data_IF_108077828938
#
_entry.id   IF_108077828938
#
_cell.length_a   1.000
_cell.length_b   1.000
_cell.length_c   1.000
_cell.angle_alpha   90.00
_cell.angle_beta   90.00
_cell.angle_gamma   90.00
#
_symmetry.space_group_name_H-M   'P 1'
#
loop_
_entity.id
_entity.type
_entity.pdbx_description
1 polymer ?
#
# COMPACT_ATOMS: atom_id res chain seq x y z
N UNK A 1 -11.37 6.94 8.33
CA UNK A 1 -12.44 8.37 8.51
C UNK A 1 -12.27 8.44 9.99
N UNK A 2 -11.90 9.38 10.32
CA UNK A 2 -11.67 9.72 11.88
C UNK A 2 -12.84 11.41 12.26
N UNK A 3 -12.69 11.90 11.36
CA UNK A 3 -13.59 12.65 11.28
C UNK A 3 -14.55 13.78 10.18
N UNK A 4 -15.27 15.17 9.91
CA UNK A 4 -15.26 15.31 9.00
C UNK A 4 -14.41 16.41 8.91
N UNK A 5 -13.31 16.47 7.75
CA UNK A 5 -12.82 17.67 7.69
C UNK A 5 -13.50 19.30 7.28
N UNK A 6 -12.73 20.39 7.57
CA UNK A 6 -13.36 21.72 7.63
C UNK A 6 -14.40 22.40 6.70
N UNK A 7 -14.43 21.51 6.03
CA UNK A 7 -15.99 21.33 4.82
C UNK A 7 -17.51 21.47 5.50
N UNK A 8 -17.40 20.66 6.80
CA UNK A 8 -18.30 20.62 7.35
C UNK A 8 -19.29 21.40 8.48
N UNK A 9 -20.21 21.94 7.43
CA UNK A 9 -20.84 23.20 8.27
C UNK A 9 -21.17 23.53 9.82
N UNK A 10 -22.45 21.65 9.51
CA UNK A 10 -23.25 21.83 10.82
C UNK A 10 -22.64 20.93 11.95
N UNK A 11 -21.19 20.53 11.82
CA UNK A 11 -20.48 20.10 13.25
C UNK A 11 -19.97 20.62 13.81
N UNK A 12 -20.34 20.47 15.81
CA UNK A 12 -19.62 21.23 16.29
C UNK A 12 -18.28 20.96 15.52
N UNK A 13 -17.27 21.95 16.28
CA UNK A 13 -15.99 22.26 15.94
C UNK A 13 -15.01 20.95 16.03
N UNK A 14 -14.36 20.61 15.08
CA UNK A 14 -13.79 19.21 15.19
C UNK A 14 -13.06 19.33 16.38
N UNK A 15 -13.50 18.62 17.44
CA UNK A 15 -12.17 18.43 18.90
C UNK A 15 -11.56 17.68 18.78
N UNK A 16 -10.26 17.96 19.35
CA UNK A 16 -8.79 17.22 19.36
C UNK A 16 -9.51 15.41 19.59
N UNK A 17 -10.16 16.03 21.17
CA UNK A 17 -10.94 14.95 22.30
C UNK A 17 -11.51 13.82 21.33
N UNK A 18 -12.42 14.38 20.14
CA UNK A 18 -13.47 13.41 19.07
C UNK A 18 -12.65 12.58 18.45
N UNK A 19 -10.89 13.46 17.66
CA UNK A 19 -10.66 12.77 16.66
C UNK A 19 -9.62 12.02 17.02
N UNK A 20 -8.92 11.89 18.46
CA UNK A 20 -8.31 10.95 19.17
C UNK A 20 -8.88 9.68 19.39
N UNK A 21 -10.39 9.81 20.13
CA UNK A 21 -11.19 8.81 20.59
C UNK A 21 -11.65 7.97 19.34
N UNK A 22 -11.75 9.07 18.06
CA UNK A 22 -12.35 8.04 17.13
C UNK A 22 -10.87 7.35 16.20
N UNK A 23 -10.05 8.06 16.21
CA UNK A 23 -8.64 7.32 15.82
C UNK A 23 -8.34 6.17 16.85
N UNK A 24 -8.54 6.04 18.17
CA UNK A 24 -7.66 4.76 18.70
C UNK A 24 -8.78 4.03 18.44
N UNK A 25 -10.26 4.23 18.30
CA UNK A 25 -11.67 3.00 17.81
C UNK A 25 -10.88 2.56 16.75
N UNK A 26 -10.72 3.35 15.79
CA UNK A 26 -10.62 3.23 14.30
C UNK A 26 -8.83 2.53 14.64
N UNK A 27 -7.85 2.05 14.69
CA UNK A 27 -7.21 1.62 14.83
C UNK A 27 -6.81 0.20 15.47
N UNK A 28 -7.54 0.06 16.46
CA UNK A 28 -8.15 -1.07 17.33
C UNK A 28 -8.97 -1.96 15.98
N UNK A 29 -9.88 -1.67 15.35
CA UNK A 29 -10.28 -2.42 14.02
C UNK A 29 -9.13 -2.28 12.68
N UNK A 30 -8.81 -1.21 12.81
CA UNK A 30 -7.72 -1.35 11.54
C UNK A 30 -6.86 -2.54 11.75
N UNK A 31 -6.42 -3.26 12.99
CA UNK A 31 -5.15 -3.86 13.38
C UNK A 31 -6.24 -5.33 12.89
N UNK A 32 -7.67 -5.33 13.68
CA UNK A 32 -8.11 -6.73 13.35
C UNK A 32 -8.57 -6.91 11.78
N UNK A 33 -8.59 -5.79 11.33
CA UNK A 33 -8.90 -5.93 9.91
C UNK A 33 -7.44 -6.19 8.91
N UNK A 34 -6.74 -5.51 9.46
CA UNK A 34 -5.16 -6.07 8.79
C UNK A 34 -5.32 -7.57 8.85
N UNK A 35 -5.07 -8.15 10.28
CA UNK A 35 -5.19 -9.24 10.49
C UNK A 35 -5.68 -10.31 9.72
N UNK A 36 -7.05 -10.16 9.76
CA UNK A 36 -7.89 -11.09 8.98
C UNK A 36 -7.26 -11.01 7.66
N UNK A 37 -7.02 -9.85 6.86
CA UNK A 37 -6.55 -9.77 5.34
C UNK A 37 -5.24 -10.44 5.01
N UNK A 38 -4.42 -10.24 6.33
CA UNK A 38 -3.42 -11.15 5.70
C UNK A 38 -3.24 -12.69 5.76
N UNK A 39 -4.30 -12.80 6.53
CA UNK A 39 -4.67 -14.70 6.73
C UNK A 39 -4.75 -14.90 5.58
N UNK A 40 -6.26 -14.16 5.39
CA UNK A 40 -6.73 -14.75 3.39
C UNK A 40 -6.19 -14.25 2.10
N UNK A 41 -5.35 -14.07 2.29
CA UNK A 41 -4.31 -13.47 1.19
C UNK A 41 -2.86 -14.70 1.52
N UNK A 42 -2.44 -14.88 2.29
CA UNK A 42 -1.74 -16.21 2.79
C UNK A 42 -2.27 -17.20 2.17
N UNK A 43 -3.54 -17.54 2.55
CA UNK A 43 -4.61 -18.86 1.98
C UNK A 43 -4.79 -18.65 0.22
N UNK A 44 -5.24 -17.64 0.33
CA UNK A 44 -5.36 -17.45 -0.99
C UNK A 44 -4.54 -16.31 -2.16
N UNK A 45 -3.35 -16.19 -1.93
CA UNK A 45 -2.91 -15.36 -3.35
C UNK A 45 -3.27 -15.23 -4.06
N UNK A 46 -4.41 -13.62 -4.92
CA UNK A 46 -5.22 -13.44 -5.78
C UNK A 46 -3.92 -12.79 -6.43
N UNK A 47 -4.31 -13.06 -8.12
CA UNK A 47 -3.96 -12.84 -9.40
C UNK A 47 -3.89 -11.81 -9.49
N UNK A 48 -2.76 -10.70 -9.54
CA UNK A 48 -2.70 -9.10 -9.32
C UNK A 48 -2.20 -8.78 -11.19
N UNK A 49 -2.70 -7.74 -11.78
CA UNK A 49 -1.52 -7.22 -12.91
C UNK A 49 -0.85 -6.54 -12.26
N UNK A 50 -0.20 -6.08 -11.22
CA UNK A 50 0.45 -5.72 -10.87
C UNK A 50 1.93 -6.63 -10.62
N UNK A 51 1.54 -7.87 -10.67
CA UNK A 51 2.92 -8.70 -10.41
C UNK A 51 3.34 -8.93 -11.70
N UNK A 52 3.15 -8.50 -12.73
CA UNK A 52 4.02 -8.40 -14.08
C UNK A 52 3.77 -7.11 -14.45
N UNK A 53 3.72 -5.93 -14.16
CA UNK A 53 3.46 -4.60 -14.50
C UNK A 53 4.84 -4.22 -15.14
N UNK A 54 5.81 -4.93 -14.45
CA UNK A 54 7.41 -4.18 -15.19
C UNK A 54 7.46 -4.37 -16.12
N UNK A 55 7.18 -5.79 -16.82
CA UNK A 55 7.20 -6.92 -17.78
C UNK A 55 7.77 -6.29 -19.30
N UNK A 56 6.50 -5.29 -19.48
CA UNK A 56 6.45 -3.30 -20.47
C UNK A 56 6.61 -2.48 -20.39
N UNK A 57 7.45 -2.02 -18.83
CA UNK A 57 7.60 -1.19 -18.26
C UNK A 57 8.91 -0.85 -18.57
N UNK A 58 9.57 -1.63 -18.58
CA UNK A 58 11.65 -1.69 -18.53
C UNK A 58 11.27 -1.12 -20.31
N UNK A 59 11.78 0.49 -20.28
CA UNK A 59 12.35 0.45 -21.67
C UNK A 59 13.66 0.27 -22.15
N UNK A 60 14.86 0.63 -21.35
CA UNK A 60 16.15 0.32 -20.93
C UNK A 60 16.27 -1.67 -21.57
N UNK A 61 17.14 -1.46 -22.69
CA UNK A 61 17.31 -3.11 -22.87
C UNK A 61 18.39 -3.83 -22.22
N UNK A 62 17.56 -4.72 -21.08
CA UNK A 62 17.93 -5.28 -19.97
C UNK A 62 19.70 -5.85 -20.56
N UNK A 63 20.67 -6.20 -21.58
CA UNK A 63 21.64 -6.90 -22.21
C UNK A 63 22.43 -5.46 -22.04
N UNK A 64 21.73 -4.39 -22.33
CA UNK A 64 22.92 -3.04 -22.86
C UNK A 64 23.23 -2.44 -21.05
N UNK A 65 21.52 -2.63 -20.26
CA UNK A 65 22.14 -2.31 -18.79
C UNK A 65 23.51 -2.46 -17.96
N UNK A 66 24.11 -1.22 -17.11
CA UNK A 66 25.00 -1.56 -16.80
C UNK A 66 25.03 -2.52 -15.90
N UNK A 67 26.15 -2.98 -15.29
CA UNK A 67 26.04 -4.20 -14.17
C UNK A 67 25.39 -4.11 -13.34
N UNK A 68 26.23 -2.77 -12.38
CA UNK A 68 25.84 -2.35 -11.13
C UNK A 68 24.67 -1.53 -11.27
N UNK A 69 23.86 -0.82 -12.41
CA UNK A 69 22.36 -0.63 -12.28
C UNK A 69 21.56 -2.29 -11.77
N UNK A 70 21.98 -3.01 -12.96
CA UNK A 70 21.49 -4.51 -12.85
C UNK A 70 21.44 -5.00 -11.43
N UNK A 71 22.51 -5.63 -10.35
CA UNK A 71 22.18 -5.40 -9.26
C UNK A 71 21.88 -4.31 -8.47
N UNK A 72 22.04 -3.15 -8.43
CA UNK A 72 21.37 -2.35 -8.17
C UNK A 72 19.34 -2.26 -7.84
N UNK A 73 19.03 -2.61 -8.98
CA UNK A 73 17.63 -3.36 -8.45
C UNK A 73 17.17 -4.83 -9.18
N UNK A 74 18.27 -5.59 -8.38
CA UNK A 74 17.76 -6.82 -9.05
C UNK A 74 16.38 -7.34 -8.10
N UNK A 75 16.44 -6.40 -6.57
CA UNK A 75 15.05 -7.33 -6.26
C UNK A 75 13.37 -6.71 -7.35
N UNK A 76 13.70 -6.00 -8.10
CA UNK A 76 12.80 -5.64 -8.87
C UNK A 76 12.83 -6.40 -10.46
N UNK A 77 13.99 -6.39 -10.91
CA UNK A 77 14.68 -7.05 -12.10
C UNK A 77 14.62 -8.65 -12.34
N UNK A 78 14.87 -9.00 -11.13
CA UNK A 78 15.39 -10.35 -10.90
C UNK A 78 14.37 -11.29 -11.81
N UNK A 79 12.82 -11.18 -12.17
CA UNK A 79 12.27 -12.13 -12.73
C UNK A 79 12.25 -11.62 -14.19
N UNK A 80 13.04 -10.37 -14.59
CA UNK A 80 13.59 -10.47 -16.13
C UNK A 80 14.14 -10.66 -16.43
N UNK A 81 15.75 -10.78 -16.05
CA UNK A 81 16.98 -10.68 -16.07
C UNK A 81 17.40 -12.08 -16.55
#
# INVERSE_FOLDING_TARGET
VTDYDCWHLDHDSVTVEMVIGNLQRNAVNAQKVIQETVRRLSENPPQSPAHSALKYAIMTKLDQAPMATKEKLGLLLQKYL
#
